data_IF_741401600093
#
_entry.id   IF_741401600093
#
_cell.length_a   1.000
_cell.length_b   1.000
_cell.length_c   1.000
_cell.angle_alpha   90.00
_cell.angle_beta   90.00
_cell.angle_gamma   90.00
#
_symmetry.space_group_name_H-M   'P 1'
#
loop_
_entity.id
_entity.type
_entity.pdbx_description
1 polymer ?
#
# COMPACT_ATOMS: atom_id res chain seq x y z
N UNK A 1 -64.98 -10.18 -9.27
CA UNK A 1 -63.62 -9.53 -9.81
C UNK A 1 -62.80 -9.24 -8.60
N UNK A 2 -61.66 -9.69 -8.64
CA UNK A 2 -60.20 -10.10 -8.20
C UNK A 2 -59.64 -8.54 -8.46
N UNK A 3 -59.33 -7.62 -7.34
CA UNK A 3 -58.74 -6.54 -7.78
C UNK A 3 -57.42 -7.46 -7.24
N UNK A 4 -56.30 -7.32 -8.51
CA UNK A 4 -55.07 -7.41 -8.63
C UNK A 4 -54.47 -6.10 -8.04
N UNK A 5 -54.68 -6.12 -6.61
CA UNK A 5 -53.64 -5.06 -5.65
C UNK A 5 -52.10 -4.84 -5.88
N UNK A 6 -51.84 -3.90 -7.07
CA UNK A 6 -49.89 -3.93 -7.18
C UNK A 6 -49.24 -3.49 -6.06
N UNK A 7 -48.80 -4.49 -5.35
CA UNK A 7 -48.31 -4.49 -3.84
C UNK A 7 -46.97 -3.17 -4.15
N UNK A 8 -47.43 -2.36 -2.83
CA UNK A 8 -46.61 -1.27 -2.99
C UNK A 8 -44.90 -1.52 -2.88
N UNK A 9 -44.62 -2.45 -1.98
CA UNK A 9 -42.97 -3.54 -1.73
C UNK A 9 -42.77 -3.44 -3.32
N UNK A 10 -43.16 -4.16 -3.94
CA UNK A 10 -43.10 -4.20 -5.58
C UNK A 10 -42.18 -2.82 -6.26
N UNK A 11 -43.01 -2.12 -5.94
CA UNK A 11 -42.92 -0.81 -6.65
C UNK A 11 -41.76 -0.24 -5.85
N UNK A 12 -41.49 0.04 -4.60
CA UNK A 12 -40.51 0.47 -4.56
C UNK A 12 -39.64 -0.03 -3.92
N UNK A 13 -39.61 -1.49 -4.28
CA UNK A 13 -38.27 -2.54 -4.32
C UNK A 13 -37.45 -1.84 -6.05
N UNK A 14 -38.71 -2.11 -7.15
CA UNK A 14 -38.06 -1.89 -8.44
C UNK A 14 -37.83 -0.15 -8.76
N UNK A 15 -38.13 0.64 -7.82
CA UNK A 15 -37.36 2.29 -8.08
C UNK A 15 -36.12 2.05 -7.32
N UNK A 16 -36.16 1.29 -5.89
CA UNK A 16 -34.88 1.12 -5.18
C UNK A 16 -34.05 0.69 -6.00
N UNK A 17 -34.23 -0.61 -6.86
CA UNK A 17 -33.33 -1.43 -7.83
C UNK A 17 -32.82 -0.03 -9.09
N UNK A 18 -33.57 0.57 -9.23
CA UNK A 18 -33.19 1.03 -10.38
C UNK A 18 -32.39 2.29 -9.93
N UNK A 19 -32.42 3.26 -8.67
CA UNK A 19 -31.61 3.54 -8.06
C UNK A 19 -30.63 3.66 -7.44
N UNK A 20 -30.35 2.04 -7.30
CA UNK A 20 -29.47 1.36 -7.12
C UNK A 20 -28.31 0.89 -8.78
N UNK A 21 -28.99 0.62 -9.67
CA UNK A 21 -28.37 0.68 -11.29
C UNK A 21 -27.76 1.76 -11.64
N UNK A 22 -28.25 3.05 -11.07
CA UNK A 22 -27.98 4.13 -11.99
C UNK A 22 -26.67 4.63 -10.99
N UNK A 23 -26.76 4.70 -9.75
CA UNK A 23 -25.72 4.84 -8.70
C UNK A 23 -24.55 3.81 -9.13
N UNK A 24 -24.78 2.52 -9.29
CA UNK A 24 -23.80 1.75 -9.87
C UNK A 24 -22.90 2.26 -11.05
N UNK A 25 -24.02 2.23 -11.84
CA UNK A 25 -23.27 3.45 -13.06
C UNK A 25 -22.26 4.37 -13.04
N UNK A 26 -22.77 5.29 -12.29
CA UNK A 26 -22.01 7.01 -11.81
C UNK A 26 -20.65 6.26 -11.05
N UNK A 27 -21.28 5.22 -10.31
CA UNK A 27 -20.20 4.46 -9.21
C UNK A 27 -18.97 4.12 -10.43
N UNK A 28 -19.01 3.30 -11.19
CA UNK A 28 -18.34 2.26 -12.00
C UNK A 28 -17.71 3.56 -13.05
N UNK A 29 -17.85 4.48 -13.21
CA UNK A 29 -16.97 5.91 -14.13
C UNK A 29 -16.32 6.85 -12.80
N UNK A 30 -16.45 6.24 -11.20
CA UNK A 30 -15.33 7.44 -10.83
C UNK A 30 -14.20 7.18 -10.21
N UNK A 31 -13.06 7.34 -10.56
CA UNK A 31 -12.01 7.30 -10.26
C UNK A 31 -11.39 7.34 -8.63
N UNK A 32 -10.64 5.74 -8.57
CA UNK A 32 -10.26 5.62 -7.14
C UNK A 32 -8.92 6.10 -7.42
N UNK A 33 -7.86 7.23 -6.01
CA UNK A 33 -6.45 6.60 -5.59
C UNK A 33 -6.88 6.99 -4.35
N UNK A 34 -5.48 6.18 -4.41
CA UNK A 34 -4.81 5.73 -3.24
C UNK A 34 -3.51 6.67 -2.34
N UNK A 35 -4.22 7.22 -1.30
CA UNK A 35 -3.71 8.47 -0.79
C UNK A 35 -2.08 7.08 0.22
N UNK A 36 -1.05 7.53 0.08
CA UNK A 36 -0.10 7.04 0.66
C UNK A 36 1.38 8.49 1.00
N UNK A 37 2.18 7.87 2.02
CA UNK A 37 3.28 8.55 2.32
C UNK A 37 3.41 8.85 3.70
N UNK A 38 4.73 8.69 4.28
CA UNK A 38 5.63 8.68 5.47
C UNK A 38 4.90 9.94 6.58
N UNK A 39 4.86 9.88 7.63
CA UNK A 39 4.26 10.89 8.42
C UNK A 39 4.50 11.99 8.51
N UNK A 40 3.75 13.26 8.66
CA UNK A 40 3.49 14.65 8.22
C UNK A 40 4.29 14.74 6.99
N UNK A 41 3.64 14.22 6.05
CA UNK A 41 4.23 14.30 4.65
C UNK A 41 2.70 15.61 3.92
N UNK A 42 1.75 15.71 4.76
CA UNK A 42 1.16 16.89 4.27
C UNK A 42 -0.52 16.20 3.83
N UNK A 43 -0.64 15.00 3.97
CA UNK A 43 -1.45 13.85 3.54
C UNK A 43 -3.03 14.53 4.02
N UNK A 44 -2.99 14.66 5.37
CA UNK A 44 -4.12 15.33 6.48
C UNK A 44 -4.79 16.84 5.15
N UNK A 45 -3.90 17.63 5.21
CA UNK A 45 -3.72 19.10 4.38
C UNK A 45 -4.02 18.77 2.48
N UNK A 46 -3.92 17.77 1.95
CA UNK A 46 -3.89 17.04 1.27
C UNK A 46 -5.26 16.42 0.98
N UNK A 47 -5.67 15.71 1.61
CA UNK A 47 -7.15 14.97 1.60
C UNK A 47 -8.65 16.33 2.21
N UNK A 48 -8.11 17.32 3.13
CA UNK A 48 -8.79 18.55 3.13
C UNK A 48 -9.07 19.12 1.98
N UNK A 49 -8.39 19.41 0.93
CA UNK A 49 -8.27 19.31 -0.31
C UNK A 49 -9.23 18.74 -1.30
N UNK A 50 -9.31 17.36 -0.83
CA UNK A 50 -9.31 16.41 -2.12
C UNK A 50 -10.79 15.47 -1.43
N UNK A 51 -11.87 16.32 -0.95
CA UNK A 51 -12.77 15.97 0.52
C UNK A 51 -13.66 14.40 -0.11
N UNK A 52 -13.51 13.78 -1.22
CA UNK A 52 -14.62 12.92 -1.89
C UNK A 52 -13.86 11.70 -2.63
N UNK A 53 -13.60 10.29 -1.97
CA UNK A 53 -13.32 9.21 -2.89
C UNK A 53 -14.10 8.02 -2.34
N UNK A 54 -15.01 7.59 -3.12
CA UNK A 54 -15.93 6.45 -2.78
C UNK A 54 -15.48 4.83 -3.23
N UNK A 55 -15.25 3.96 -2.46
CA UNK A 55 -14.44 2.47 -3.10
C UNK A 55 -15.19 1.23 -3.48
N UNK A 56 -14.81 0.24 -3.33
CA UNK A 56 -15.50 -0.97 -4.78
C UNK A 56 -14.77 -1.55 -5.56
N UNK A 57 -14.29 -2.95 -6.07
CA UNK A 57 -14.59 -4.25 -5.18
C UNK A 57 -13.64 -5.12 -6.14
N UNK A 58 -12.58 -6.12 -5.83
CA UNK A 58 -12.07 -7.07 -6.48
C UNK A 58 -12.67 -8.10 -7.69
N UNK A 59 -11.88 -8.91 -8.36
CA UNK A 59 -12.54 -10.26 -8.99
C UNK A 59 -12.85 -10.96 -8.32
N UNK A 60 -13.19 -11.79 -8.37
CA UNK A 60 -13.54 -13.37 -7.92
C UNK A 60 -12.09 -14.13 -7.73
N UNK A 61 -11.11 -13.85 -8.68
CA UNK A 61 -9.55 -14.79 -8.25
C UNK A 61 -8.31 -14.36 -7.34
N UNK A 62 -8.95 -12.58 -7.67
CA UNK A 62 -8.14 -11.84 -6.99
C UNK A 62 -8.44 -11.60 -5.55
N UNK A 63 -9.83 -12.28 -4.95
CA UNK A 63 -10.50 -12.37 -4.03
C UNK A 63 -10.21 -13.50 -3.11
N UNK A 64 -10.12 -14.38 -4.07
CA UNK A 64 -9.05 -16.02 -3.80
C UNK A 64 -7.86 -15.69 -3.43
N UNK A 65 -6.59 -15.36 -4.17
CA UNK A 65 -4.99 -14.94 -4.17
C UNK A 65 -5.22 -14.26 -2.24
N UNK A 66 -6.05 -13.40 -2.36
CA UNK A 66 -6.14 -12.43 -1.05
C UNK A 66 -6.33 -13.13 0.25
N UNK A 67 -7.74 -14.02 0.09
CA UNK A 67 -8.03 -14.89 1.03
C UNK A 67 -6.91 -15.77 1.26
N UNK A 68 -6.30 -16.42 0.64
CA UNK A 68 -4.69 -17.16 0.52
C UNK A 68 -3.60 -16.04 1.75
N UNK A 69 -3.56 -15.07 1.01
CA UNK A 69 -2.38 -14.32 1.66
C UNK A 69 -2.68 -13.97 2.81
N UNK A 70 -4.20 -13.33 3.22
CA UNK A 70 -4.59 -13.77 4.77
C UNK A 70 -4.42 -14.33 5.66
N UNK A 71 -4.79 -15.86 5.08
CA UNK A 71 -4.52 -17.04 5.77
C UNK A 71 -3.13 -17.06 6.07
N UNK A 72 -1.85 -16.90 4.83
CA UNK A 72 -0.67 -16.93 5.68
C UNK A 72 -0.24 -16.13 6.25
N UNK A 73 -0.85 -14.59 6.60
CA UNK A 73 -1.06 -13.63 7.61
C UNK A 73 -0.53 -14.21 8.90
N UNK A 74 -2.19 -15.18 8.97
CA UNK A 74 -2.45 -15.39 10.33
C UNK A 74 -1.37 -16.72 10.85
N UNK A 75 -1.11 -17.56 9.93
CA UNK A 75 -0.20 -18.19 10.31
C UNK A 75 1.43 -17.62 10.72
N UNK A 76 1.92 -16.60 9.92
CA UNK A 76 2.95 -15.90 10.79
C UNK A 76 2.88 -15.72 12.06
N UNK A 77 1.57 -14.42 11.83
CA UNK A 77 1.44 -13.98 13.26
C UNK A 77 1.42 -14.87 14.07
N UNK A 78 0.49 -16.10 14.47
CA UNK A 78 -0.10 -16.87 15.58
C UNK A 78 1.72 -17.79 15.94
N UNK A 79 2.61 -18.34 14.55
CA UNK A 79 3.95 -19.40 14.84
C UNK A 79 5.02 -17.75 15.55
N UNK A 80 4.98 -16.67 15.15
CA UNK A 80 5.61 -15.45 15.71
C UNK A 80 5.21 -15.08 17.18
N UNK A 81 3.87 -15.40 17.53
CA UNK A 81 4.10 -15.02 19.01
C UNK A 81 4.26 -16.26 19.84
N UNK A 82 3.66 -17.68 19.09
CA UNK A 82 4.24 -19.04 19.59
C UNK A 82 5.75 -19.21 20.12
N UNK A 83 6.47 -18.89 18.84
CA UNK A 83 7.65 -18.66 19.38
C UNK A 83 8.50 -17.85 20.42
N UNK A 84 7.73 -16.64 20.66
CA UNK A 84 8.43 -15.78 21.34
C UNK A 84 7.75 -16.37 22.66
N UNK A 85 7.14 -17.08 22.93
CA UNK A 85 7.06 -17.68 24.48
C UNK A 85 7.49 -18.33 25.42
N UNK A 86 9.26 -19.20 24.48
CA UNK A 86 10.20 -19.14 24.65
C UNK A 86 11.15 -18.32 25.35
N UNK A 87 11.58 -17.29 24.25
CA UNK A 87 11.92 -16.20 24.17
C UNK A 87 11.92 -15.19 25.63
N UNK A 88 10.87 -14.43 25.78
CA UNK A 88 10.51 -13.98 26.63
C UNK A 88 10.05 -14.79 28.03
N UNK A 89 10.43 -15.92 28.16
CA UNK A 89 10.21 -16.46 29.47
C UNK A 89 8.65 -16.56 30.10
N UNK A 90 7.44 -16.72 28.87
CA UNK A 90 5.99 -16.73 29.28
C UNK A 90 5.64 -18.23 29.11
N UNK A 91 4.93 -18.84 29.73
CA UNK A 91 4.19 -19.98 29.78
C UNK A 91 2.93 -19.73 29.31
N UNK A 92 2.26 -21.06 28.58
CA UNK A 92 0.93 -20.86 28.36
C UNK A 92 -0.12 -20.90 29.52
N UNK A 93 -1.40 -20.45 29.79
CA UNK A 93 -1.73 -20.41 31.14
C UNK A 93 -2.38 -21.25 30.79
N UNK A 94 -3.00 -22.50 29.75
CA UNK A 94 -3.39 -23.79 29.84
C UNK A 94 -2.90 -24.69 29.17
N UNK A 95 -2.38 -25.97 29.98
CA UNK A 95 -1.65 -26.67 30.13
C UNK A 95 -2.06 -27.69 28.43
N UNK A 96 -3.56 -27.84 28.27
CA UNK A 96 -4.23 -28.50 26.70
C UNK A 96 -3.71 -27.17 25.40
N UNK A 97 -2.86 -26.58 25.40
CA UNK A 97 -2.52 -25.78 24.75
C UNK A 97 -1.19 -25.60 24.42
N UNK A 98 -0.28 -26.68 25.13
CA UNK A 98 0.86 -27.67 24.51
C UNK A 98 0.81 -28.51 23.20
N UNK A 99 -0.29 -28.99 23.24
CA UNK A 99 -0.53 -29.82 21.64
C UNK A 99 -0.34 -28.56 20.27
N UNK A 100 -1.56 -27.28 20.67
CA UNK A 100 -1.67 -26.35 19.39
C UNK A 100 -0.32 -25.59 19.45
N UNK A 101 0.16 -25.73 20.57
CA UNK A 101 1.82 -24.89 20.42
C UNK A 101 2.92 -26.06 19.37
N UNK A 102 2.98 -27.24 20.12
CA UNK A 102 3.41 -27.79 18.92
C UNK A 102 2.90 -27.71 17.38
N UNK A 103 1.91 -28.27 17.43
CA UNK A 103 1.08 -28.32 16.27
C UNK A 103 1.46 -26.77 15.70
N UNK A 104 1.58 -26.15 15.78
CA UNK A 104 1.71 -24.49 15.19
C UNK A 104 3.26 -24.13 14.70
N UNK A 105 4.10 -24.62 15.64
CA UNK A 105 5.45 -24.42 15.60
C UNK A 105 6.01 -26.22 14.44
N UNK A 106 5.31 -26.94 14.39
CA UNK A 106 5.58 -27.94 13.13
C UNK A 106 5.10 -27.73 11.85
N UNK A 107 4.39 -26.75 11.48
CA UNK A 107 3.83 -26.29 10.21
C UNK A 107 4.75 -26.18 9.41
N UNK A 108 5.05 -26.92 8.21
CA UNK A 108 5.47 -26.46 6.73
C UNK A 108 4.56 -25.24 5.83
N UNK A 109 5.22 -23.94 5.99
CA UNK A 109 4.50 -22.96 5.07
C UNK A 109 4.54 -22.72 3.88
N UNK A 110 5.20 -23.85 3.25
CA UNK A 110 5.29 -23.98 1.68
C UNK A 110 4.35 -24.64 1.15
N UNK A 111 3.92 -25.63 1.77
CA UNK A 111 2.57 -26.78 1.17
C UNK A 111 1.71 -26.87 2.03
N UNK A 112 1.41 -25.56 2.55
CA UNK A 112 -0.15 -25.61 3.93
C UNK A 112 -1.11 -25.76 3.24
N UNK A 113 -2.17 -26.45 3.09
CA UNK A 113 -2.93 -26.13 3.07
C UNK A 113 -4.09 -25.65 3.78
N UNK A 114 -4.15 -25.12 4.78
CA UNK A 114 -5.09 -24.42 6.17
C UNK A 114 -6.11 -25.56 6.34
N UNK A 115 -5.75 -26.61 6.79
CA UNK A 115 -7.16 -27.43 7.37
C UNK A 115 -7.81 -26.88 8.81
N UNK A 116 -8.96 -27.43 8.80
CA UNK A 116 -10.29 -26.68 9.66
C UNK A 116 -9.31 -26.94 11.27
N UNK A 117 -8.65 -28.07 11.79
CA UNK A 117 -7.22 -27.91 12.69
C UNK A 117 -6.48 -26.72 13.25
N UNK A 118 -6.22 -26.50 12.25
CA UNK A 118 -5.35 -24.61 11.95
C UNK A 118 -5.94 -24.07 12.63
N UNK A 119 -7.01 -23.79 12.43
CA UNK A 119 -8.19 -22.59 12.78
C UNK A 119 -8.53 -22.90 14.25
N UNK A 120 -8.45 -23.72 14.71
CA UNK A 120 -8.86 -24.27 16.40
C UNK A 120 -7.99 -23.81 17.05
N UNK A 121 -6.75 -24.67 16.44
CA UNK A 121 -5.41 -24.32 17.60
C UNK A 121 -4.94 -23.00 17.56
N UNK A 122 -5.20 -22.39 16.49
CA UNK A 122 -4.99 -20.51 16.28
C UNK A 122 -5.96 -19.97 17.31
N UNK A 123 -7.39 -20.53 17.09
CA UNK A 123 -8.09 -19.82 17.94
C UNK A 123 -8.02 -19.84 19.40
N UNK A 124 -7.74 -21.07 19.71
CA UNK A 124 -7.48 -21.43 20.89
C UNK A 124 -6.15 -21.10 21.86
N UNK A 125 -5.05 -21.07 21.05
CA UNK A 125 -3.74 -20.10 21.36
C UNK A 125 -4.39 -18.39 21.38
N UNK A 126 -4.74 -18.37 20.46
CA UNK A 126 -5.19 -16.82 20.34
C UNK A 126 -5.71 -16.24 21.83
N UNK A 127 -6.43 -17.05 22.19
CA UNK A 127 -7.35 -16.76 23.62
C UNK A 127 -6.36 -16.98 24.83
N UNK A 128 -5.28 -17.74 24.69
CA UNK A 128 -4.28 -17.78 26.08
C UNK A 128 -3.82 -16.89 26.70
N UNK A 129 -4.25 -16.52 27.78
CA UNK A 129 -3.26 -15.06 28.34
C UNK A 129 -2.20 -15.40 28.24
N UNK A 130 -1.45 -16.29 28.22
CA UNK A 130 -0.02 -16.25 28.28
C UNK A 130 0.38 -15.66 26.69
N UNK A 131 0.00 -16.05 25.76
CA UNK A 131 0.02 -15.71 24.22
C UNK A 131 -0.54 -13.70 24.43
N UNK A 132 -1.35 -13.41 24.49
CA UNK A 132 -1.85 -12.41 24.95
C UNK A 132 -0.95 -11.37 25.67
N UNK A 133 -0.06 -11.90 26.67
CA UNK A 133 0.83 -11.45 27.38
C UNK A 133 1.90 -11.10 26.47
N UNK A 134 2.61 -12.50 25.71
CA UNK A 134 3.40 -11.84 24.38
C UNK A 134 2.80 -10.89 23.82
N UNK A 135 2.18 -11.04 23.16
CA UNK A 135 1.19 -9.96 22.24
C UNK A 135 1.62 -8.49 22.81
N UNK A 136 1.83 -8.45 24.47
CA UNK A 136 1.51 -7.29 24.61
C UNK A 136 3.22 -6.53 24.89
N UNK A 137 4.29 -7.00 24.97
CA UNK A 137 5.28 -7.06 24.28
C UNK A 137 5.87 -7.12 23.16
N UNK A 138 4.74 -6.96 22.14
CA UNK A 138 5.20 -6.99 20.41
C UNK A 138 6.28 -5.83 19.96
N UNK A 139 6.41 -4.87 21.06
CA UNK A 139 7.81 -4.03 20.28
C UNK A 139 8.57 -4.53 20.87
N UNK A 140 8.86 -5.76 20.97
CA UNK A 140 10.27 -6.39 21.75
C UNK A 140 10.65 -7.63 20.21
N UNK A 141 9.71 -7.95 19.87
CA UNK A 141 9.93 -8.53 18.54
C UNK A 141 9.37 -8.29 17.41
N UNK A 142 9.35 -9.03 15.95
CA UNK A 142 8.76 -8.69 14.50
C UNK A 142 7.86 -8.87 15.08
N UNK A 143 6.59 -8.59 14.50
CA UNK A 143 5.20 -9.21 14.81
C UNK A 143 4.81 -8.33 13.53
N UNK A 144 3.45 -9.00 12.75
CA UNK A 144 3.11 -8.37 11.69
C UNK A 144 1.88 -7.16 12.12
N UNK A 145 1.91 -5.85 11.45
CA UNK A 145 1.42 -4.99 12.04
C UNK A 145 -0.22 -5.34 12.18
N UNK A 146 -0.43 -6.01 11.09
CA UNK A 146 -2.08 -6.55 10.79
C UNK A 146 -2.50 -7.71 12.01
N UNK A 147 -1.76 -8.54 12.79
CA UNK A 147 -1.49 -9.50 13.45
C UNK A 147 -3.03 -9.84 14.49
N UNK A 148 -3.02 -8.79 15.09
CA UNK A 148 -4.16 -8.62 16.03
C UNK A 148 -5.71 -8.57 15.32
N UNK A 149 -6.01 -8.08 14.14
CA UNK A 149 -7.05 -7.34 13.12
C UNK A 149 -7.11 -8.87 12.90
N UNK A 150 -6.16 -9.83 11.95
CA UNK A 150 -6.71 -10.78 11.67
C UNK A 150 -6.94 -12.30 12.66
N UNK A 151 -6.19 -12.51 14.14
CA UNK A 151 -6.58 -13.21 14.96
C UNK A 151 -7.52 -13.28 15.47
N UNK A 152 -8.23 -11.70 15.53
CA UNK A 152 -9.56 -11.26 16.25
C UNK A 152 -10.64 -11.81 15.33
N UNK A 153 -10.15 -12.60 14.23
CA UNK A 153 -10.92 -12.64 12.95
C UNK A 153 -10.95 -14.06 12.26
N UNK A 154 -10.47 -15.04 12.56
CA UNK A 154 -10.02 -15.99 12.72
C UNK A 154 -11.66 -17.37 12.31
N UNK A 155 -12.54 -16.96 13.29
CA UNK A 155 -13.69 -17.25 13.03
C UNK A 155 -14.76 -16.95 11.52
N UNK A 156 -14.40 -15.90 11.12
CA UNK A 156 -14.42 -15.02 9.72
C UNK A 156 -13.89 -16.04 8.50
N UNK A 157 -12.68 -15.60 8.78
CA UNK A 157 -11.48 -16.21 7.72
C UNK A 157 -11.72 -18.28 7.47
N UNK A 158 -11.86 -18.99 8.60
CA UNK A 158 -11.72 -20.42 8.34
C UNK A 158 -12.87 -20.48 7.34
N UNK A 159 -14.19 -20.01 7.06
CA UNK A 159 -15.49 -19.59 6.46
C UNK A 159 -14.85 -20.33 5.00
N UNK A 160 -15.49 -21.23 4.27
CA UNK A 160 -14.98 -21.87 2.57
C UNK A 160 -15.61 -20.81 1.98
N UNK A 161 -16.08 -20.29 2.06
CA UNK A 161 -16.78 -18.89 1.36
C UNK A 161 -16.46 -17.47 1.79
N UNK A 162 -15.39 -17.23 2.70
CA UNK A 162 -14.85 -16.32 3.09
C UNK A 162 -14.27 -15.50 2.06
N UNK A 163 -14.94 -14.60 2.03
CA UNK A 163 -15.05 -12.98 0.69
C UNK A 163 -14.46 -11.79 1.60
N UNK A 164 -12.88 -12.14 1.37
CA UNK A 164 -11.86 -11.00 2.16
C UNK A 164 -12.69 -9.95 2.12
N UNK A 165 -13.55 -9.28 3.01
CA UNK A 165 -14.08 -7.57 2.62
C UNK A 165 -12.62 -6.50 3.07
N UNK A 166 -11.52 -6.57 1.79
CA UNK A 166 -10.74 -5.23 1.49
C UNK A 166 -11.27 -4.04 1.04
N UNK A 167 -11.93 -3.24 1.88
CA UNK A 167 -12.15 -1.93 1.56
C UNK A 167 -11.16 -0.98 1.09
N UNK A 168 -10.21 -1.22 1.58
CA UNK A 168 -8.78 -0.66 1.76
C UNK A 168 -7.94 -0.33 0.05
N UNK A 169 -8.41 -1.38 -0.84
CA UNK A 169 -7.15 -1.30 -1.68
C UNK A 169 -7.48 -1.56 -3.30
N UNK A 170 -8.89 -1.21 -3.38
CA UNK A 170 -9.64 -2.26 -4.72
C UNK A 170 -9.79 -1.19 -5.94
N UNK A 171 -9.54 -1.29 -6.88
CA UNK A 171 -9.51 -0.77 -8.35
C UNK A 171 -9.45 0.97 -7.94
N UNK A 172 -7.76 0.69 -7.30
CA UNK A 172 -6.96 2.18 -7.27
C UNK A 172 -6.25 2.03 -8.81
N UNK A 173 -6.75 3.13 -9.78
CA UNK A 173 -6.39 3.60 -10.92
C UNK A 173 -4.92 4.39 -10.34
N UNK A 174 -5.00 5.15 -9.74
CA UNK A 174 -3.51 5.49 -9.22
C UNK A 174 -3.43 5.95 -7.93
N UNK A 175 -2.33 5.72 -7.38
CA UNK A 175 -1.44 5.97 -5.97
C UNK A 175 -0.93 7.39 -5.96
N UNK A 176 -1.12 7.98 -5.22
CA UNK A 176 -0.88 9.45 -5.39
C UNK A 176 0.08 9.75 -3.54
N UNK A 177 1.14 9.58 -4.01
CA UNK A 177 2.52 9.37 -2.89
C UNK A 177 3.27 10.18 -2.77
N UNK A 178 2.62 10.72 -1.09
CA UNK A 178 3.27 12.36 -0.88
C UNK A 178 4.29 12.01 0.07
N UNK A 179 5.77 13.00 -0.31
CA UNK A 179 6.75 13.09 -0.07
C UNK A 179 7.24 14.36 0.88
N UNK A 180 7.75 14.00 2.01
CA UNK A 180 8.00 15.59 2.51
C UNK A 180 9.27 15.39 1.89
N UNK A 181 9.92 16.65 1.36
CA UNK A 181 11.28 17.09 0.53
C UNK A 181 12.35 17.66 0.91
N UNK A 182 11.82 18.63 2.32
CA UNK A 182 12.45 19.17 3.19
C UNK A 182 12.89 18.17 4.39
N UNK A 183 12.39 17.23 4.68
CA UNK A 183 13.33 16.07 5.59
C UNK A 183 14.05 15.71 5.38
N UNK A 184 15.03 15.68 4.27
CA UNK A 184 16.06 14.99 4.00
C UNK A 184 17.42 14.96 5.14
N UNK A 185 17.39 16.14 6.14
CA UNK A 185 18.25 16.50 7.14
C UNK A 185 17.49 15.84 8.50
N UNK A 186 16.31 15.48 8.18
CA UNK A 186 15.79 14.79 9.76
C UNK A 186 15.74 13.38 9.81
N UNK A 187 15.40 12.95 10.54
CA UNK A 187 15.18 11.03 11.69
C UNK A 187 13.86 11.06 11.74
N UNK A 188 13.47 9.72 11.46
CA UNK A 188 11.90 9.48 11.99
C UNK A 188 11.87 9.12 13.44
N UNK A 189 10.86 9.13 13.87
CA UNK A 189 10.37 9.14 15.53
C UNK A 189 10.63 8.12 16.01
N UNK A 190 10.27 7.11 15.37
CA UNK A 190 10.45 5.20 15.71
C UNK A 190 12.07 5.18 15.92
N UNK A 191 12.83 5.83 15.42
CA UNK A 191 14.60 5.49 15.59
C UNK A 191 15.00 6.79 15.55
N UNK A 192 16.14 6.82 16.08
CA UNK A 192 17.13 8.05 15.56
C UNK A 192 18.34 7.83 15.00
N UNK A 193 18.31 6.86 13.82
CA UNK A 193 18.88 6.48 12.96
C UNK A 193 18.66 6.58 11.76
N UNK A 194 17.55 6.81 11.32
CA UNK A 194 16.72 6.30 10.00
C UNK A 194 16.28 7.53 9.47
N UNK A 195 17.35 7.91 8.43
CA UNK A 195 16.57 9.41 7.51
C UNK A 195 15.59 9.32 7.05
N UNK A 196 14.91 10.23 7.24
CA UNK A 196 13.00 10.23 7.33
C UNK A 196 12.77 10.48 5.89
N UNK A 197 13.81 10.94 4.48
CA UNK A 197 13.34 11.28 3.15
C UNK A 197 13.62 10.06 2.75
N UNK A 198 15.10 9.17 3.38
CA UNK A 198 15.38 7.99 3.06
C UNK A 198 14.75 6.87 3.05
N UNK A 199 13.32 6.41 4.62
CA UNK A 199 12.51 6.02 4.50
C UNK A 199 11.54 6.02 3.86
N UNK A 200 11.06 7.06 3.00
CA UNK A 200 9.92 7.82 2.11
C UNK A 200 10.28 7.41 0.80
N UNK A 201 11.86 7.31 0.41
CA UNK A 201 12.38 6.15 -0.84
C UNK A 201 11.63 4.87 -0.52
N UNK A 202 12.21 4.22 0.54
CA UNK A 202 12.61 2.61 0.80
C UNK A 202 10.73 2.46 0.73
N UNK A 203 9.97 3.33 1.79
CA UNK A 203 8.60 2.82 1.42
C UNK A 203 8.19 2.86 -0.18
N UNK A 204 8.35 3.93 -0.80
CA UNK A 204 7.71 4.10 -2.56
C UNK A 204 8.38 2.87 -2.99
N UNK A 205 9.94 2.36 -2.69
CA UNK A 205 10.42 1.14 -3.40
C UNK A 205 9.34 -0.05 -2.97
N UNK A 206 9.23 -0.51 -1.75
CA UNK A 206 8.01 -1.73 -1.60
C UNK A 206 7.01 -1.16 -2.18
N UNK A 207 6.20 -0.10 -2.12
CA UNK A 207 5.18 -0.05 -2.83
C UNK A 207 4.89 -0.25 -4.54
N UNK A 208 5.75 -0.11 -4.66
CA UNK A 208 6.72 0.29 -6.46
C UNK A 208 6.52 -1.50 -6.75
N UNK A 209 7.18 -2.28 -5.99
CA UNK A 209 7.37 -3.73 -6.03
C UNK A 209 6.24 -4.63 -5.66
N UNK A 210 5.24 -3.45 -4.92
CA UNK A 210 4.06 -4.61 -4.55
C UNK A 210 3.07 -5.41 -5.22
N UNK A 211 2.59 -6.48 -5.38
CA UNK A 211 2.08 -7.48 -6.28
C UNK A 211 0.58 -6.65 -6.17
N UNK A 212 0.46 -6.13 -4.86
CA UNK A 212 -1.00 -5.45 -5.04
C UNK A 212 -1.09 -4.11 -5.61
N UNK A 213 0.13 -3.38 -6.16
CA UNK A 213 -0.08 -1.76 -7.36
C UNK A 213 0.46 -2.53 -8.26
N UNK A 214 0.21 -4.28 -8.90
CA UNK A 214 0.67 -4.17 -9.91
C UNK A 214 -0.02 -3.56 -11.36
N UNK A 215 -0.97 -2.90 -10.94
CA UNK A 215 -1.82 -2.15 -12.21
C UNK A 215 -2.18 -0.85 -11.96
N UNK A 216 -1.88 -0.06 -10.31
CA UNK A 216 -1.49 1.52 -10.70
C UNK A 216 -0.35 2.50 -11.15
N UNK A 217 -1.44 3.17 -11.29
CA UNK A 217 0.12 4.30 -11.78
C UNK A 217 0.28 4.66 -10.36
N UNK A 218 1.56 5.64 -10.47
CA UNK A 218 2.09 6.34 -9.16
C UNK A 218 2.26 8.29 -9.69
N UNK A 219 1.96 8.54 -8.67
CA UNK A 219 1.42 10.35 -9.03
C UNK A 219 2.38 10.65 -7.37
N UNK A 220 3.45 11.16 -7.52
CA UNK A 220 4.36 11.26 -6.26
C UNK A 220 4.50 12.77 -6.17
N UNK A 221 4.11 13.51 -4.98
CA UNK A 221 3.76 14.71 -4.38
C UNK A 221 5.57 14.81 -3.57
N UNK A 222 6.21 15.47 -4.23
CA UNK A 222 7.38 16.03 -3.46
C UNK A 222 6.99 17.32 -3.29
N UNK A 223 6.58 17.43 -1.29
CA UNK A 223 5.91 18.23 -1.20
C UNK A 223 6.48 19.15 0.25
N UNK A 224 6.57 20.40 0.39
CA UNK A 224 6.92 21.66 1.20
C UNK A 224 8.21 22.16 0.19
N UNK A 225 8.34 22.23 -1.06
CA UNK A 225 9.05 22.64 -1.87
C UNK A 225 9.15 24.37 -1.02
N UNK A 226 8.28 24.85 -0.90
CA UNK A 226 9.01 26.44 -0.09
C UNK A 226 10.09 25.78 1.08
N UNK A 227 9.77 25.19 1.86
CA UNK A 227 10.82 24.96 3.03
C UNK A 227 11.95 24.01 2.66
N UNK A 228 12.31 23.35 1.24
CA UNK A 228 13.32 22.86 0.71
C UNK A 228 13.67 23.87 0.36
N UNK A 229 13.19 24.86 -0.53
CA UNK A 229 14.24 26.26 -0.84
C UNK A 229 14.70 26.97 0.11
N UNK A 230 14.18 27.22 1.29
CA UNK A 230 14.19 28.02 2.46
C UNK A 230 15.86 27.28 2.70
N UNK A 231 15.54 26.24 2.82
CA UNK A 231 16.85 25.15 3.49
C UNK A 231 18.01 25.24 2.77
N UNK A 232 18.17 24.88 1.98
CA UNK A 232 18.89 24.99 0.81
C UNK A 232 19.58 26.00 0.25
N UNK A 233 18.60 26.93 0.49
CA UNK A 233 19.42 28.62 -0.01
C UNK A 233 19.67 28.80 1.29
N UNK A 234 19.50 28.83 2.38
CA UNK A 234 20.08 29.26 3.66
C UNK A 234 21.60 28.58 3.78
N UNK A 235 21.71 27.20 3.57
CA UNK A 235 23.50 26.61 3.20
C UNK A 235 23.34 25.81 5.26
N UNK A 236 22.51 26.08 6.14
CA UNK A 236 23.08 25.30 6.99
C UNK A 236 22.95 23.78 7.10
N UNK A 237 22.42 23.39 6.23
CA UNK A 237 22.48 22.04 6.55
C UNK A 237 22.97 21.72 5.04
N UNK A 238 23.48 20.37 4.42
CA UNK A 238 23.74 20.16 2.83
C UNK A 238 23.12 18.76 2.37
N UNK A 239 22.20 18.71 1.54
CA UNK A 239 21.99 17.34 1.19
C UNK A 239 23.10 16.58 1.10
N UNK A 240 24.55 16.95 0.42
CA UNK A 240 25.24 16.17 0.26
C UNK A 240 25.54 14.93 1.86
N UNK A 241 25.44 16.10 2.69
CA UNK A 241 25.79 15.20 4.16
C UNK A 241 25.27 14.19 4.52
N UNK A 242 24.00 13.79 3.69
CA UNK A 242 22.93 13.35 4.44
C UNK A 242 22.99 11.65 2.99
N UNK A 243 23.04 12.53 1.86
CA UNK A 243 23.08 11.54 0.62
C UNK A 243 24.36 12.01 -0.39
N UNK A 244 25.04 11.16 -0.01
CA UNK A 244 26.67 11.29 -0.73
C UNK A 244 26.84 11.54 -1.67
N UNK A 245 26.03 10.86 -2.60
CA UNK A 245 25.45 11.15 -4.09
C UNK A 245 25.59 12.03 -4.93
N UNK A 246 24.43 12.92 -4.01
CA UNK A 246 24.30 14.14 -4.51
C UNK A 246 25.70 15.09 -5.00
N UNK A 247 26.96 14.99 -4.55
CA UNK A 247 27.90 15.48 -4.75
C UNK A 247 28.58 15.42 -6.41
N UNK A 248 27.68 14.36 -6.90
CA UNK A 248 28.19 13.94 -8.17
C UNK A 248 26.52 14.48 -9.04
N UNK A 249 25.70 14.34 -8.78
CA UNK A 249 24.29 14.94 -9.12
C UNK A 249 24.18 16.11 -9.92
N UNK A 250 23.84 15.86 -11.37
CA UNK A 250 24.20 17.13 -12.00
C UNK A 250 22.63 17.71 -12.79
N UNK A 251 22.11 19.19 -12.56
CA UNK A 251 20.75 19.04 -13.34
C UNK A 251 21.16 19.20 -14.77
N UNK A 252 20.16 18.76 -14.98
CA UNK A 252 19.78 18.45 -16.89
C UNK A 252 19.26 20.12 -17.07
N UNK A 253 20.20 19.99 -18.70
CA UNK A 253 19.49 21.39 -19.21
C UNK A 253 17.99 21.60 -19.40
N UNK A 254 17.24 20.49 -19.48
CA UNK A 254 15.48 21.22 -19.41
C UNK A 254 15.15 21.30 -18.32
N UNK A 255 16.12 20.72 -16.88
CA UNK A 255 15.13 21.06 -15.69
C UNK A 255 16.24 22.61 -14.86
N UNK A 256 16.93 23.15 -15.75
CA UNK A 256 17.20 24.94 -15.68
C UNK A 256 15.80 26.07 -15.33
N UNK A 257 16.12 27.01 -14.66
CA UNK A 257 14.86 28.02 -15.20
C UNK A 257 15.79 29.05 -14.41
N UNK A 258 16.05 30.12 -15.19
CA UNK A 258 16.93 31.28 -14.56
C UNK A 258 15.99 32.35 -13.75
N UNK A 259 15.08 31.90 -13.22
CA UNK A 259 14.05 32.90 -12.39
C UNK A 259 14.70 31.80 -11.09
N UNK A 260 15.21 30.93 -10.92
CA UNK A 260 15.07 29.70 -9.50
C UNK A 260 16.34 29.59 -8.79
N UNK A 261 16.70 29.26 -7.98
CA UNK A 261 17.84 28.85 -7.43
C UNK A 261 18.80 27.76 -7.63
N UNK A 262 19.86 28.26 -8.50
CA UNK A 262 20.56 26.35 -9.23
C UNK A 262 20.55 25.41 -8.14
N UNK A 263 21.31 25.69 -6.92
CA UNK A 263 21.23 25.02 -6.03
C UNK A 263 19.38 24.04 -5.13
N UNK A 264 18.37 25.10 -5.18
CA UNK A 264 17.34 24.63 -4.99
C UNK A 264 16.92 23.60 -6.10
N UNK A 265 17.00 24.11 -7.61
CA UNK A 265 16.29 23.17 -8.82
C UNK A 265 17.64 21.63 -8.86
N UNK A 266 18.96 21.79 -8.03
CA UNK A 266 19.43 20.67 -8.39
C UNK A 266 18.84 19.69 -7.37
N UNK A 267 18.75 20.27 -6.42
CA UNK A 267 18.29 19.22 -4.82
C UNK A 267 17.32 18.83 -5.05
N UNK A 268 15.78 20.22 -5.79
CA UNK A 268 14.71 19.22 -5.68
C UNK A 268 14.51 17.79 -7.34
N UNK A 269 15.01 18.03 -7.95
CA UNK A 269 15.72 17.10 -9.12
C UNK A 269 16.60 16.10 -8.85
N UNK A 270 17.07 16.50 -7.88
CA UNK A 270 17.39 14.99 -7.33
C UNK A 270 16.98 14.11 -6.36
N UNK A 271 16.08 14.71 -5.83
CA UNK A 271 15.12 13.85 -4.72
C UNK A 271 13.92 13.24 -6.28
N UNK A 272 13.33 14.47 -6.92
CA UNK A 272 12.59 13.20 -8.19
C UNK A 272 13.13 11.84 -8.66
N UNK A 273 14.74 12.35 -9.17
CA UNK A 273 15.45 11.41 -9.32
C UNK A 273 15.25 10.04 -8.85
N UNK A 274 15.19 10.28 -7.35
CA UNK A 274 15.42 9.10 -7.17
C UNK A 274 14.40 8.57 -6.57
N UNK A 275 12.50 8.94 -7.08
CA UNK A 275 11.56 7.85 -7.08
C UNK A 275 11.52 7.65 -8.57
N UNK A 276 12.00 8.27 -9.85
CA UNK A 276 11.54 8.20 -11.06
C UNK A 276 12.99 6.89 -11.38
N UNK A 277 13.75 6.88 -10.60
CA UNK A 277 14.89 5.92 -10.87
C UNK A 277 14.70 4.68 -10.53
N UNK A 278 13.57 4.36 -9.48
CA UNK A 278 12.47 2.98 -8.35
C UNK A 278 11.49 3.23 -10.15
N UNK A 279 11.05 3.92 -10.81
CA UNK A 279 10.14 3.20 -11.45
C UNK A 279 10.83 2.77 -12.59
N UNK A 280 11.87 2.85 -13.03
CA UNK A 280 12.69 2.33 -14.04
C UNK A 280 13.35 1.12 -14.00
N UNK A 281 13.74 0.30 -12.68
CA UNK A 281 14.59 -0.54 -12.18
C UNK A 281 13.22 -1.64 -12.74
N UNK A 282 13.91 -2.82 -13.57
CA UNK A 282 12.85 -3.89 -14.09
C UNK A 282 13.42 -5.02 -13.27
N UNK A 283 12.26 -5.38 -12.50
CA UNK A 283 11.97 -5.88 -11.68
C UNK A 283 12.80 -7.58 -11.57
N UNK A 284 13.75 -7.95 -11.16
CA UNK A 284 14.25 -9.23 -11.24
C UNK A 284 13.81 -9.71 -10.21
N UNK A 285 12.93 -10.75 -9.93
CA UNK A 285 13.03 -12.09 -8.97
C UNK A 285 13.38 -13.02 -8.85
N UNK A 286 14.31 -13.17 -8.26
CA UNK A 286 15.04 -14.34 -7.72
C UNK A 286 14.50 -15.14 -6.88
N UNK A 287 13.68 -16.31 -7.62
CA UNK A 287 12.99 -17.53 -6.77
C UNK A 287 11.36 -18.33 -7.32
N UNK A 288 12.04 -18.27 -8.59
CA UNK A 288 11.16 -19.69 -9.65
C UNK A 288 11.68 -20.26 -9.69
N UNK A 289 12.63 -21.43 -9.52
CA UNK A 289 13.39 -22.30 -10.07
C UNK A 289 12.17 -22.85 -11.27
N UNK A 290 11.84 -22.59 -12.17
CA UNK A 290 11.61 -22.92 -13.54
C UNK A 290 12.19 -24.39 -13.77
N UNK A 291 11.21 -24.80 -14.27
CA UNK A 291 11.64 -26.31 -15.02
C UNK A 291 12.48 -25.91 -16.83
N UNK A 292 13.43 -26.52 -16.69
CA UNK A 292 14.58 -26.46 -17.65
C UNK A 292 13.55 -25.94 -19.34
N UNK A 293 13.30 -24.95 -19.85
CA UNK A 293 12.95 -24.38 -20.97
C UNK A 293 12.02 -23.56 -20.86
N UNK A 294 11.40 -23.07 -19.73
CA UNK A 294 10.53 -22.12 -19.50
C UNK A 294 11.06 -20.81 -19.23
N UNK A 295 10.80 -19.86 -20.08
CA UNK A 295 11.50 -18.82 -19.90
C UNK A 295 10.53 -17.90 -18.84
N UNK A 296 11.07 -17.22 -17.96
CA UNK A 296 9.99 -16.34 -17.23
C UNK A 296 9.08 -15.11 -17.75
N UNK A 297 7.97 -15.01 -18.14
CA UNK A 297 7.08 -14.42 -18.82
C UNK A 297 6.90 -12.95 -17.65
N UNK A 298 7.61 -12.36 -17.16
CA UNK A 298 7.33 -11.50 -16.41
C UNK A 298 6.36 -10.52 -17.68
N UNK A 299 5.07 -10.73 -17.93
CA UNK A 299 4.28 -9.78 -18.05
C UNK A 299 3.64 -8.93 -17.21
N UNK A 300 4.38 -7.61 -16.71
CA UNK A 300 4.25 -6.79 -15.76
C UNK A 300 3.32 -5.47 -16.70
N UNK A 301 2.69 -4.71 -16.97
CA UNK A 301 2.36 -4.16 -17.63
C UNK A 301 2.69 -2.63 -17.66
N UNK A 302 3.30 -1.73 -18.90
CA UNK A 302 3.93 -0.77 -18.17
C UNK A 302 3.43 0.23 -17.81
N UNK A 303 3.70 0.88 -16.53
CA UNK A 303 3.18 1.39 -15.44
C UNK A 303 3.40 3.21 -15.57
N UNK A 304 2.79 4.08 -15.24
CA UNK A 304 3.42 5.41 -15.61
C UNK A 304 4.02 5.84 -13.83
N UNK A 305 4.83 6.52 -13.97
CA UNK A 305 4.87 7.51 -12.62
C UNK A 305 5.46 8.68 -13.33
N UNK A 306 4.45 9.91 -12.60
CA UNK A 306 4.48 11.46 -12.74
C UNK A 306 5.08 11.75 -11.56
N UNK A 307 6.11 12.52 -11.33
CA UNK A 307 6.33 13.18 -10.22
C UNK A 307 6.09 14.99 -10.10
N UNK A 308 5.70 15.70 -9.37
CA UNK A 308 4.96 16.57 -9.00
C UNK A 308 5.49 17.41 -8.05
N UNK A 309 6.25 18.77 -8.19
CA UNK A 309 6.28 19.77 -7.44
C UNK A 309 5.96 19.92 -6.14
N UNK A 310 5.74 19.77 -5.58
CA UNK A 310 4.07 20.67 -4.32
C UNK A 310 4.33 21.23 -2.97
N UNK A 311 3.54 22.14 -2.97
CA UNK A 311 3.13 22.79 -2.04
C UNK A 311 1.91 22.92 -1.56
N UNK A 312 1.35 22.50 0.23
CA UNK A 312 0.13 21.56 0.11
C UNK A 312 -1.00 22.94 0.60
N UNK A 313 -0.30 24.31 0.33
CA UNK A 313 -1.41 25.07 0.70
C UNK A 313 -1.49 25.90 -1.04
N UNK A 314 -1.02 25.13 -1.40
CA UNK A 314 -1.31 25.64 -3.20
C UNK A 314 -2.61 24.38 -3.82
N UNK A 315 -3.32 25.27 -4.82
CA UNK A 315 -4.81 25.14 -4.51
C UNK A 315 -4.59 24.71 -5.82
N UNK A 316 -3.99 24.64 -7.04
CA UNK A 316 -3.76 24.03 -8.03
C UNK A 316 -3.06 22.24 -7.90
N UNK A 317 -2.68 21.71 -6.85
CA UNK A 317 -2.63 20.66 -6.31
C UNK A 317 -3.80 19.57 -7.01
N UNK A 318 -5.10 19.64 -7.10
CA UNK A 318 -5.92 19.10 -6.97
C UNK A 318 -5.86 19.08 -8.70
N UNK A 319 -5.92 20.02 -8.90
CA UNK A 319 -6.00 20.02 -10.81
C UNK A 319 -5.06 19.40 -11.45
N UNK A 320 -3.57 19.36 -10.78
CA UNK A 320 -2.60 18.59 -11.41
C UNK A 320 -2.83 16.89 -11.27
N UNK A 321 -3.72 16.65 -10.10
CA UNK A 321 -3.73 15.09 -9.79
C UNK A 321 -4.80 14.89 -10.43
N UNK A 322 -6.26 15.78 -11.40
CA UNK A 322 -6.77 14.96 -12.09
C UNK A 322 -6.49 15.30 -13.55
N UNK A 323 -5.35 15.82 -13.54
CA UNK A 323 -4.25 16.05 -14.94
C UNK A 323 -3.78 14.80 -15.44
N UNK A 324 -2.77 14.43 -14.02
CA UNK A 324 -2.11 13.13 -14.59
C UNK A 324 -3.21 11.99 -14.45
N UNK A 325 -4.18 11.50 -13.32
CA UNK A 325 -5.16 10.53 -13.61
C UNK A 325 -5.80 10.25 -15.14
N UNK A 326 -6.62 11.90 -15.54
CA UNK A 326 -6.94 11.47 -17.21
C UNK A 326 -5.86 10.73 -17.76
N UNK A 327 -4.58 10.98 -17.76
CA UNK A 327 -3.44 10.88 -18.54
C UNK A 327 -3.23 9.28 -18.87
N UNK A 328 -3.46 9.08 -17.64
CA UNK A 328 -3.27 7.26 -17.38
C UNK A 328 -4.31 6.94 -17.55
N UNK A 329 -5.71 7.13 -17.45
CA UNK A 329 -6.72 6.51 -17.57
C UNK A 329 -6.81 6.52 -19.60
N UNK A 330 -6.45 7.49 -20.11
CA UNK A 330 -5.91 7.41 -21.66
C UNK A 330 -5.61 6.45 -21.76
N UNK A 331 -3.88 6.27 -21.86
CA UNK A 331 -3.20 5.29 -21.98
C UNK A 331 -3.32 4.11 -21.69
N UNK A 332 -3.92 3.74 -20.41
CA UNK A 332 -4.70 2.76 -20.15
C UNK A 332 -5.99 2.08 -21.16
N UNK A 333 -6.92 3.10 -21.73
CA UNK A 333 -7.88 2.63 -23.16
C UNK A 333 -7.14 2.59 -24.19
N UNK A 334 -6.49 3.60 -24.35
CA UNK A 334 -5.61 2.85 -25.65
C UNK A 334 -4.64 1.86 -25.33
N UNK A 335 -4.31 1.71 -24.83
CA UNK A 335 -3.15 0.30 -24.87
C UNK A 335 -4.49 -1.03 -24.63
N UNK A 336 -5.73 -0.99 -24.21
CA UNK A 336 -6.65 -1.83 -24.09
C UNK A 336 -7.61 -2.03 -25.69
N UNK A 337 -6.85 -1.13 -26.36
CA UNK A 337 -7.57 -1.18 -27.95
C UNK A 337 -6.49 -1.32 -28.75
N UNK A 338 -5.13 -1.54 -28.46
CA UNK A 338 -3.91 -1.95 -29.40
C UNK A 338 -3.19 -1.20 -29.50
N UNK A 339 -3.67 0.21 -29.56
CA UNK A 339 -2.77 1.15 -29.48
C UNK A 339 -1.47 1.88 -28.86
N UNK A 340 -0.41 1.55 -29.39
CA UNK A 340 0.89 1.36 -28.44
C UNK A 340 1.22 3.11 -28.91
N UNK A 341 1.06 4.32 -27.99
CA UNK A 341 1.91 5.58 -28.07
C UNK A 341 3.07 5.40 -26.91
N UNK A 342 3.99 5.10 -28.46
CA UNK A 342 5.75 5.40 -27.98
C UNK A 342 5.75 6.47 -27.55
#
# INVERSE_FOLDING_TARGET
MVFCGVDPNRRQSRELEKKITAWMKDYKKAIKILLLGAGESGKTTIIKQMKILHISGFSPEEKREKAQDIRNNIMEGITTLTRNLDELNIELEQEENQEAKDYILSIDPENFNFPEEFYVYTMQLWSDAGIQEVYSQQHRFQLIDCAKYFLDKVDVVKQPDYEPTIQVFDGIQAVLFLVSTSCFDLVIREDEETNRLQESINIFRSMWNSRFLKYSGFIVFLNKQDILKEKVTHGRTRIAEYFPEYNNYKLLSKDRDSQENEEYLRARCFIRDKFIDISKQVVKREGRRLAPGLQPQDDWPARECYCHFTTATDTNNVRIVFEDVHNMIIMWNLSEIGVNVS
#
